data_IF_810167613878
#
_entry.id   IF_810167613878
#
_cell.length_a   1.000
_cell.length_b   1.000
_cell.length_c   1.000
_cell.angle_alpha   90.00
_cell.angle_beta   90.00
_cell.angle_gamma   90.00
#
_symmetry.space_group_name_H-M   'P 1'
#
loop_
_entity.id
_entity.type
_entity.pdbx_description
1 polymer ?
#
# COMPACT_ATOMS: atom_id res chain seq x y z
N UNK A 1 9.94 19.29 -9.72
CA UNK A 1 8.97 18.35 -10.44
C UNK A 1 8.40 18.05 -8.72
N UNK A 2 6.73 19.30 -8.50
CA UNK A 2 6.31 18.64 -7.54
C UNK A 2 5.71 18.00 -7.86
N UNK A 3 5.36 16.58 -6.45
CA UNK A 3 5.01 15.27 -6.45
C UNK A 3 3.45 15.49 -7.13
N UNK A 4 3.05 14.78 -8.08
CA UNK A 4 2.13 14.53 -8.74
C UNK A 4 0.72 14.37 -7.58
N UNK A 5 -0.08 15.54 -7.73
CA UNK A 5 -1.01 15.09 -6.26
C UNK A 5 -1.65 13.83 -6.66
N UNK A 6 -1.74 12.60 -5.64
CA UNK A 6 -2.82 11.68 -5.37
C UNK A 6 -4.11 11.83 -6.36
N UNK A 7 -4.71 11.25 -6.46
CA UNK A 7 -6.11 11.07 -6.81
C UNK A 7 -6.60 11.24 -5.04
N UNK A 8 -7.49 11.20 -5.09
CA UNK A 8 -8.33 11.24 -3.63
C UNK A 8 -8.98 9.92 -3.30
N UNK A 9 -8.84 9.20 -4.22
CA UNK A 9 -9.05 7.50 -4.46
C UNK A 9 -7.79 6.86 -4.04
N UNK A 10 -6.48 7.11 -4.44
CA UNK A 10 -5.32 6.31 -3.74
C UNK A 10 -5.08 6.66 -2.91
N UNK A 11 -5.52 8.15 -2.62
CA UNK A 11 -4.76 8.85 -0.96
C UNK A 11 -5.83 7.83 0.07
N UNK A 12 -6.71 7.43 -0.02
CA UNK A 12 -7.82 6.81 0.15
C UNK A 12 -7.34 5.50 0.93
N UNK A 13 -7.23 4.43 -0.25
CA UNK A 13 -6.61 3.30 -0.16
C UNK A 13 -5.25 3.04 0.58
N UNK A 14 -4.51 3.75 0.62
CA UNK A 14 -3.50 4.26 1.26
C UNK A 14 -3.39 4.55 2.88
N UNK A 15 -4.30 4.94 2.96
CA UNK A 15 -5.13 5.59 4.15
C UNK A 15 -5.75 4.02 4.95
N UNK A 16 -6.38 3.40 4.34
CA UNK A 16 -6.98 2.37 4.72
C UNK A 16 -5.72 1.22 4.90
N UNK A 17 -5.36 1.01 3.92
CA UNK A 17 -4.01 -0.15 3.90
C UNK A 17 -3.04 0.23 5.44
N UNK A 18 -2.92 1.43 5.86
CA UNK A 18 -1.87 1.94 6.91
C UNK A 18 -2.81 1.61 8.21
N UNK A 19 -4.01 2.06 8.34
CA UNK A 19 -4.97 1.51 9.36
C UNK A 19 -5.05 0.28 9.57
N UNK A 20 -5.13 -0.75 8.54
CA UNK A 20 -4.74 -2.20 8.16
C UNK A 20 -3.33 -2.77 9.03
N UNK A 21 -2.50 -1.85 8.55
CA UNK A 21 -1.11 -2.77 8.60
C UNK A 21 -0.78 -2.15 9.74
N UNK A 22 -0.97 -1.50 10.57
CA UNK A 22 -1.38 -0.71 12.22
C UNK A 22 -1.58 -2.09 13.23
N UNK A 23 -3.58 -2.30 12.84
CA UNK A 23 -3.91 -3.57 13.61
C UNK A 23 -3.14 -5.08 13.48
N UNK A 24 -2.47 -4.95 12.35
CA UNK A 24 -1.55 -6.18 12.61
C UNK A 24 -0.27 -6.46 13.39
N UNK A 25 0.39 -4.92 13.15
CA UNK A 25 1.65 -4.66 13.87
C UNK A 25 0.99 -4.73 15.63
N UNK A 26 -0.23 -4.30 15.92
CA UNK A 26 -0.61 -4.14 17.13
C UNK A 26 -0.94 -5.82 17.41
N UNK A 27 -1.16 -6.64 16.78
CA UNK A 27 -1.44 -8.63 16.83
C UNK A 27 -0.28 -8.86 17.22
N UNK A 28 1.20 -8.57 16.34
CA UNK A 28 2.47 -8.83 16.68
C UNK A 28 3.00 -8.58 17.96
N UNK A 29 2.63 -7.34 18.50
CA UNK A 29 3.19 -6.56 19.66
C UNK A 29 2.38 -7.20 21.32
N UNK A 30 1.27 -8.15 21.07
CA UNK A 30 0.40 -9.07 21.81
C UNK A 30 1.30 -10.67 21.79
N UNK A 31 1.51 -10.91 20.62
CA UNK A 31 2.45 -12.14 20.47
C UNK A 31 3.61 -11.94 21.08
N UNK A 32 4.27 -11.21 20.59
CA UNK A 32 5.45 -10.71 21.60
C UNK A 32 5.50 -10.65 23.09
N UNK A 33 4.52 -9.65 23.20
CA UNK A 33 4.32 -10.03 24.74
C UNK A 33 4.18 -11.26 25.43
N UNK A 34 3.32 -11.91 25.31
CA UNK A 34 2.75 -12.68 25.99
C UNK A 34 3.98 -14.06 25.18
N UNK A 35 4.94 -14.12 24.56
CA UNK A 35 5.77 -15.11 23.81
C UNK A 35 6.93 -14.78 24.87
N UNK A 36 7.15 -13.41 25.18
CA UNK A 36 8.72 -12.81 26.25
C UNK A 36 8.08 -12.67 27.86
N UNK A 37 6.96 -12.83 27.68
CA UNK A 37 6.65 -12.94 28.90
C UNK A 37 7.30 -14.13 30.35
N UNK A 38 6.32 -15.20 29.85
CA UNK A 38 7.41 -16.28 30.22
C UNK A 38 8.59 -16.49 30.83
N UNK A 39 9.50 -16.67 29.37
CA UNK A 39 11.03 -17.18 29.32
C UNK A 39 11.68 -15.70 29.83
N UNK A 40 11.09 -14.65 30.00
CA UNK A 40 11.66 -13.67 31.30
C UNK A 40 11.73 -13.21 32.55
N UNK A 41 10.26 -14.34 32.94
CA UNK A 41 9.84 -14.12 34.15
C UNK A 41 10.62 -15.28 34.99
N UNK A 42 11.08 -16.31 34.04
CA UNK A 42 11.75 -17.88 34.30
C UNK A 42 13.35 -17.67 34.54
N UNK A 43 13.73 -16.37 33.40
CA UNK A 43 14.98 -16.15 33.50
C UNK A 43 15.63 -15.16 34.75
N UNK A 44 14.46 -13.99 34.90
CA UNK A 44 14.61 -13.66 36.21
C UNK A 44 14.48 -14.14 37.26
N UNK A 45 13.57 -14.92 37.76
CA UNK A 45 13.67 -15.71 38.97
C UNK A 45 14.70 -16.49 38.85
N UNK A 46 15.47 -16.95 38.06
CA UNK A 46 16.63 -18.17 38.10
C UNK A 46 17.71 -17.42 38.47
N UNK A 47 17.75 -15.92 37.94
CA UNK A 47 18.86 -14.93 38.26
C UNK A 47 19.02 -14.23 39.66
N UNK A 48 18.15 -14.32 40.54
CA UNK A 48 17.75 -14.59 41.95
C UNK A 48 17.80 -12.63 42.85
N UNK A 49 17.76 -11.74 41.16
CA UNK A 49 17.78 -10.79 41.38
C UNK A 49 16.82 -9.78 41.53
N UNK A 50 16.05 -9.62 42.89
CA UNK A 50 14.97 -8.81 42.98
C UNK A 50 14.55 -7.68 42.10
N UNK A 51 15.71 -6.77 42.47
CA UNK A 51 15.23 -5.28 41.40
C UNK A 51 15.34 -5.92 40.13
N UNK A 52 15.95 -6.83 39.55
CA UNK A 52 15.48 -7.24 37.77
C UNK A 52 14.66 -7.98 37.64
N UNK A 53 14.11 -8.47 38.92
CA UNK A 53 12.69 -9.02 38.31
C UNK A 53 12.21 -7.75 37.93
N UNK A 54 11.98 -6.81 39.02
CA UNK A 54 11.25 -5.79 39.16
C UNK A 54 11.34 -4.86 38.13
N UNK A 55 11.95 -4.33 37.34
CA UNK A 55 12.59 -4.00 36.07
C UNK A 55 12.07 -4.41 35.20
N UNK A 56 12.34 -5.55 34.75
CA UNK A 56 11.82 -6.76 33.50
C UNK A 56 10.27 -6.56 33.80
N UNK A 57 9.56 -7.13 34.68
CA UNK A 57 8.00 -7.13 34.90
C UNK A 57 7.83 -5.59 34.60
N UNK A 58 8.22 -4.20 35.20
CA UNK A 58 8.00 -3.10 34.80
C UNK A 58 7.67 -2.38 33.30
N UNK A 59 9.35 -3.37 32.77
CA UNK A 59 9.17 -3.04 31.43
C UNK A 59 7.98 -3.36 30.28
N UNK A 60 7.95 -4.63 30.94
CA UNK A 60 7.08 -5.76 29.97
C UNK A 60 5.29 -5.15 30.33
N UNK A 61 5.00 -4.54 31.44
CA UNK A 61 3.70 -3.92 31.92
C UNK A 61 3.57 -2.98 31.07
N UNK A 62 4.57 -1.45 31.03
CA UNK A 62 4.58 -0.85 30.36
C UNK A 62 4.54 -0.98 29.07
N UNK A 63 4.94 -1.96 28.42
CA UNK A 63 5.18 -2.19 26.94
C UNK A 63 3.40 -2.66 26.98
N UNK A 64 2.97 -3.92 27.65
CA UNK A 64 1.54 -4.38 27.17
C UNK A 64 0.42 -2.75 27.40
N UNK A 65 0.49 -2.41 28.31
CA UNK A 65 -0.34 -0.98 28.45
C UNK A 65 0.10 -0.60 27.22
N UNK A 66 0.93 0.01 26.99
CA UNK A 66 1.27 0.67 25.27
C UNK A 66 0.40 0.23 24.11
N UNK A 67 0.93 -1.13 24.36
CA UNK A 67 -0.11 -2.04 23.23
C UNK A 67 -2.12 -2.09 23.23
N UNK A 68 -2.20 -2.10 25.21
CA UNK A 68 -3.27 -1.74 24.84
C UNK A 68 -4.20 -0.93 24.54
N UNK A 69 -3.49 0.43 24.84
CA UNK A 69 -3.78 1.89 24.68
C UNK A 69 -3.92 2.10 23.02
N UNK A 70 -2.58 1.46 22.67
CA UNK A 70 -2.74 1.60 21.11
C UNK A 70 -3.90 0.76 20.34
N UNK A 71 -4.92 -0.19 20.72
CA UNK A 71 -6.32 -0.46 20.29
C UNK A 71 -6.80 0.56 20.56
N UNK A 72 -6.75 1.20 21.85
CA UNK A 72 -7.56 1.90 21.92
C UNK A 72 -8.04 3.08 20.76
N UNK A 73 -6.33 3.25 20.42
CA UNK A 73 -6.48 4.70 19.49
C UNK A 73 -6.85 3.95 18.29
N UNK A 74 -6.81 2.59 17.80
CA UNK A 74 -6.65 1.77 16.62
C UNK A 74 -8.27 2.07 15.99
N UNK A 75 -9.31 1.95 17.53
CA UNK A 75 -10.93 1.49 17.39
C UNK A 75 -11.30 3.20 17.04
N UNK A 76 -10.49 4.44 17.18
CA UNK A 76 -11.08 5.82 16.74
C UNK A 76 -11.16 5.49 14.75
N UNK A 77 -10.95 4.69 14.36
CA UNK A 77 -10.30 5.08 13.24
C UNK A 77 -10.03 6.32 12.29
N UNK A 78 -8.83 7.37 13.46
CA UNK A 78 -8.21 8.59 13.14
C UNK A 78 -7.25 8.39 12.62
N UNK A 79 -6.64 8.15 11.49
CA UNK A 79 -5.24 7.99 10.88
C UNK A 79 -4.41 9.28 11.60
N UNK A 80 -4.76 10.60 11.82
CA UNK A 80 -3.97 11.40 12.71
C UNK A 80 -3.22 10.96 13.52
N UNK A 81 -4.67 10.42 14.41
CA UNK A 81 -3.88 9.97 15.91
C UNK A 81 -3.21 8.99 15.93
N UNK A 82 -3.90 7.57 15.05
CA UNK A 82 -2.67 6.75 14.75
C UNK A 82 -1.21 6.66 14.46
N UNK A 83 -1.30 7.41 13.49
CA UNK A 83 0.14 7.98 12.95
C UNK A 83 1.16 8.69 14.26
N UNK A 84 0.55 9.53 14.93
CA UNK A 84 1.00 9.88 15.94
C UNK A 84 1.33 8.66 16.82
N UNK A 85 0.54 8.36 17.37
CA UNK A 85 0.54 7.02 18.46
C UNK A 85 1.79 5.77 17.91
N UNK A 86 1.80 5.86 16.58
CA UNK A 86 2.91 4.80 16.17
C UNK A 86 4.30 5.03 16.47
N UNK A 87 4.52 6.09 16.38
CA UNK A 87 6.03 7.03 16.88
C UNK A 87 6.07 6.80 18.34
N UNK A 88 5.37 6.35 19.61
CA UNK A 88 5.17 6.62 21.18
C UNK A 88 5.18 4.82 20.99
N UNK A 89 4.67 4.09 20.20
CA UNK A 89 4.76 2.45 20.51
C UNK A 89 6.26 1.56 19.89
N UNK A 90 6.43 2.53 18.93
CA UNK A 90 7.96 2.33 18.15
C UNK A 90 8.87 2.56 19.48
N UNK A 91 9.26 3.70 19.83
CA UNK A 91 9.90 4.13 21.36
C UNK A 91 9.84 2.86 22.32
N UNK A 92 8.46 2.89 22.49
CA UNK A 92 8.36 1.87 23.87
C UNK A 92 8.74 0.11 23.63
N UNK A 93 9.05 0.30 22.18
CA UNK A 93 8.92 -1.06 21.60
C UNK A 93 11.19 -1.53 21.97
N UNK A 94 11.76 -0.41 21.38
CA UNK A 94 13.07 0.04 21.53
C UNK A 94 13.54 0.18 23.06
N UNK A 95 12.76 1.07 23.77
CA UNK A 95 13.13 1.14 25.00
C UNK A 95 12.69 -0.01 25.65
N UNK A 96 12.25 -0.93 25.69
CA UNK A 96 11.52 -2.28 25.83
C UNK A 96 13.12 -3.16 26.05
N UNK A 97 13.64 -3.23 24.77
CA UNK A 97 14.54 -4.08 24.43
C UNK A 97 15.94 -3.23 24.88
N UNK A 98 16.28 -2.02 24.80
CA UNK A 98 17.38 -1.74 25.62
C UNK A 98 17.30 -1.73 27.19
N UNK A 99 16.30 -1.84 27.88
CA UNK A 99 16.42 -1.41 29.45
C UNK A 99 16.81 -3.86 29.85
N UNK A 100 15.88 -4.31 28.96
CA UNK A 100 16.67 -5.81 28.89
C UNK A 100 17.73 -6.19 28.48
N UNK A 101 18.58 -5.19 27.48
CA UNK A 101 19.66 -5.82 27.01
C UNK A 101 20.81 -5.18 28.26
N UNK A 102 20.61 -4.01 29.01
CA UNK A 102 21.25 -3.17 29.81
C UNK A 102 21.36 -3.72 31.04
N UNK A 103 20.12 -4.38 31.87
CA UNK A 103 20.08 -5.37 32.97
C UNK A 103 20.76 -6.45 33.00
N UNK A 104 20.50 -7.00 31.90
CA UNK A 104 21.36 -8.83 31.40
C UNK A 104 23.13 -8.12 31.24
N UNK A 105 23.46 -7.19 30.53
CA UNK A 105 24.71 -6.79 30.80
C UNK A 105 25.52 -6.55 31.38
N UNK A 106 24.50 -5.48 32.72
CA UNK A 106 25.19 -5.23 33.70
C UNK A 106 25.70 -6.31 34.69
N UNK A 107 24.21 -7.24 34.50
CA UNK A 107 24.29 -7.95 35.66
C UNK A 107 25.29 -9.15 35.68
N UNK A 108 25.68 -9.44 34.64
CA UNK A 108 26.43 -10.49 34.27
C UNK A 108 28.18 -10.17 34.25
N UNK A 109 28.35 -9.27 33.78
CA UNK A 109 29.77 -7.75 34.06
C UNK A 109 29.19 -6.48 34.60
N UNK A 110 29.20 -6.32 35.53
CA UNK A 110 29.08 -4.94 35.68
C UNK A 110 30.01 -3.54 35.56
N UNK A 111 31.20 -4.03 35.55
CA UNK A 111 32.23 -3.07 34.98
C UNK A 111 32.60 -3.41 33.50
N UNK A 112 31.94 -3.77 33.35
CA UNK A 112 32.81 -4.34 31.35
C UNK A 112 31.29 -3.91 30.56
N UNK A 113 30.70 -2.57 29.95
CA UNK A 113 29.91 -2.54 28.89
C UNK A 113 30.68 -2.79 27.86
N UNK A 114 31.50 -2.83 27.25
CA UNK A 114 32.07 -3.47 26.38
C UNK A 114 31.36 -4.97 25.82
N UNK A 115 31.34 -5.89 26.96
CA UNK A 115 30.73 -7.23 26.99
C UNK A 115 28.97 -6.60 26.64
N UNK A 116 28.56 -5.89 26.77
CA UNK A 116 27.62 -5.21 26.38
C UNK A 116 26.81 -4.76 24.87
N UNK A 117 27.78 -4.04 24.55
CA UNK A 117 28.06 -3.74 23.50
C UNK A 117 27.97 -4.88 22.21
N UNK A 118 29.04 -5.95 22.01
CA UNK A 118 29.34 -6.96 21.43
C UNK A 118 28.22 -8.15 21.21
N UNK A 119 27.24 -7.99 22.31
CA UNK A 119 26.69 -8.87 23.19
C UNK A 119 25.17 -9.29 21.07
N UNK A 120 24.90 -10.20 21.22
CA UNK A 120 24.04 -10.71 19.81
C UNK A 120 22.53 -9.87 20.56
N UNK A 121 21.99 -9.54 21.55
CA UNK A 121 20.90 -8.99 22.00
C UNK A 121 20.71 -8.17 20.94
N UNK A 122 21.57 -7.25 21.07
CA UNK A 122 21.63 -6.35 19.76
C UNK A 122 21.15 -6.30 18.81
N UNK A 123 20.82 -7.65 17.77
CA UNK A 123 20.08 -7.88 16.69
C UNK A 123 18.40 -7.81 17.04
N UNK A 124 17.79 -7.82 18.43
CA UNK A 124 16.65 -7.85 18.24
C UNK A 124 16.00 -6.45 18.01
N UNK A 125 17.08 -5.47 18.36
CA UNK A 125 16.65 -4.10 17.83
C UNK A 125 15.98 -4.18 16.37
N UNK A 126 16.75 -4.94 15.42
CA UNK A 126 16.37 -4.90 13.78
C UNK A 126 15.12 -5.68 13.69
N UNK A 127 14.80 -6.54 14.83
CA UNK A 127 13.05 -6.87 14.61
C UNK A 127 12.26 -5.90 14.68
N UNK A 128 12.87 -4.69 15.53
CA UNK A 128 11.42 -3.40 15.59
C UNK A 128 12.08 -3.10 14.23
N UNK A 129 12.68 -2.88 13.57
CA UNK A 129 13.09 -2.00 12.25
C UNK A 129 12.14 -2.47 11.33
N UNK A 130 12.27 -4.12 11.11
CA UNK A 130 11.45 -5.16 10.18
C UNK A 130 10.20 -5.01 10.62
N UNK A 131 9.81 -4.82 11.69
CA UNK A 131 8.15 -4.76 12.02
C UNK A 131 7.72 -3.05 11.33
N UNK A 132 8.43 -2.36 11.14
CA UNK A 132 8.23 -0.81 10.75
C UNK A 132 7.86 -0.80 9.10
N UNK A 133 8.31 -1.99 8.65
CA UNK A 133 8.09 -2.13 7.09
C UNK A 133 6.90 -2.21 7.02
N UNK A 134 5.66 -2.91 7.25
CA UNK A 134 4.07 -2.90 7.81
C UNK A 134 3.77 -1.50 7.51
N UNK A 135 4.07 -0.32 8.32
CA UNK A 135 3.51 0.77 8.24
C UNK A 135 3.46 1.36 7.00
N UNK A 136 3.63 1.64 5.73
CA UNK A 136 4.09 2.25 4.97
C UNK A 136 4.24 3.99 4.89
N UNK A 137 5.48 3.97 5.97
CA UNK A 137 5.64 5.22 6.57
C UNK A 137 7.05 5.00 7.18
N UNK A 138 8.39 5.78 5.73
CA UNK A 138 9.36 5.98 5.53
C UNK A 138 10.28 6.77 6.81
N UNK A 139 9.33 7.57 7.21
CA UNK A 139 9.31 8.25 8.35
C UNK A 139 10.01 7.50 9.88
N UNK A 140 8.77 6.43 9.66
CA UNK A 140 8.88 6.11 11.55
C UNK A 140 10.47 4.92 10.99
N UNK A 141 10.37 4.33 9.89
CA UNK A 141 11.75 3.50 10.12
C UNK A 141 12.64 4.42 10.22
N UNK A 142 13.05 5.38 9.31
CA UNK A 142 14.39 6.70 9.64
C UNK A 142 14.17 6.53 11.32
N UNK A 143 12.86 7.14 11.71
CA UNK A 143 13.11 7.21 13.46
C UNK A 143 13.45 6.15 14.28
N UNK A 144 13.15 5.31 14.14
CA UNK A 144 13.57 4.00 14.41
C UNK A 144 15.42 3.80 14.15
N UNK A 145 16.45 3.85 13.06
CA UNK A 145 17.24 3.74 12.98
C UNK A 145 17.96 4.48 13.61
N UNK A 146 17.41 6.08 13.18
CA UNK A 146 18.42 7.27 14.42
C UNK A 146 17.82 6.64 15.97
N UNK A 147 16.87 6.85 16.68
CA UNK A 147 16.92 5.84 17.39
C UNK A 147 18.02 4.77 18.27
N UNK A 148 18.10 3.91 17.27
CA UNK A 148 19.27 2.37 17.40
C UNK A 148 20.38 2.84 17.68
N UNK A 149 20.84 4.02 16.49
CA UNK A 149 22.00 4.54 16.23
C UNK A 149 22.00 5.57 17.38
N UNK A 150 21.19 6.32 18.18
CA UNK A 150 21.60 7.38 19.00
C UNK A 150 22.10 6.62 20.37
N UNK A 151 21.43 5.19 20.86
CA UNK A 151 21.57 4.42 21.82
C UNK A 151 22.78 3.33 21.61
N UNK A 152 23.19 3.42 20.62
CA UNK A 152 24.38 2.58 20.64
C UNK A 152 25.37 3.35 20.35
N UNK A 153 25.34 4.73 19.96
CA UNK A 153 26.71 5.61 19.78
C UNK A 153 26.54 5.96 21.58
N UNK A 154 25.61 6.24 22.21
CA UNK A 154 25.35 6.62 23.74
C UNK A 154 26.27 5.58 24.59
N UNK A 155 26.32 4.09 24.17
CA UNK A 155 26.94 3.42 24.72
C UNK A 155 28.06 2.97 24.58
N UNK A 156 28.66 3.23 23.23
CA UNK A 156 29.82 3.08 23.04
C UNK A 156 30.77 4.32 23.71
N UNK A 157 30.39 5.68 23.50
CA UNK A 157 30.27 6.76 24.42
C UNK A 157 31.21 6.25 25.68
N UNK A 158 30.12 6.17 26.21
CA UNK A 158 30.26 5.30 27.74
C UNK A 158 31.28 4.14 27.98
N UNK A 159 31.26 3.14 27.15
CA UNK A 159 32.20 2.10 26.98
C UNK A 159 33.83 2.80 26.60
N UNK A 160 34.15 3.32 26.22
CA UNK A 160 35.66 4.37 26.18
C UNK A 160 35.56 4.91 26.91
N UNK A 161 34.99 5.70 27.69
CA UNK A 161 35.45 5.93 29.03
C UNK A 161 36.19 4.86 30.39
N UNK A 162 35.91 3.93 30.04
CA UNK A 162 36.11 2.43 30.63
C UNK A 162 37.21 1.99 30.01
N UNK A 163 38.05 2.55 29.13
CA UNK A 163 39.52 2.02 28.78
C UNK A 163 39.40 0.38 28.26
N UNK A 164 38.66 0.11 27.03
CA UNK A 164 38.05 -1.22 26.69
C UNK A 164 39.58 -2.00 26.22
N UNK A 165 39.67 -3.21 26.50
CA UNK A 165 40.89 -3.68 26.05
C UNK A 165 40.18 -4.38 24.32
N UNK A 166 41.04 -3.98 23.76
CA UNK A 166 40.72 -4.60 21.99
C UNK A 166 41.80 -5.47 21.91
N UNK A 167 40.81 -6.48 21.10
CA UNK A 167 41.79 -7.66 20.35
C UNK A 167 41.38 -7.86 19.14
N UNK A 168 41.99 -8.47 18.41
CA UNK A 168 42.01 -9.34 17.23
C UNK A 168 41.75 -10.77 17.08
N UNK A 169 42.09 -11.39 18.45
CA UNK A 169 41.48 -12.68 17.97
C UNK A 169 39.86 -12.96 18.59
N UNK A 170 39.21 -13.83 18.06
CA UNK A 170 38.29 -14.04 18.09
C UNK A 170 37.78 -14.88 18.55
N UNK A 171 38.64 -16.21 19.43
CA UNK A 171 38.11 -16.66 20.46
C UNK A 171 37.89 -15.79 22.07
N UNK A 172 39.26 -14.77 21.82
CA UNK A 172 39.32 -13.85 23.01
C UNK A 172 38.04 -12.87 23.02
N UNK A 173 37.40 -12.67 21.70
CA UNK A 173 36.60 -11.75 21.80
C UNK A 173 34.75 -12.79 21.84
N UNK A 174 34.84 -13.67 21.47
CA UNK A 174 33.67 -14.04 21.95
C UNK A 174 33.36 -15.03 23.37
N UNK A 175 34.99 -15.99 23.87
CA UNK A 175 34.45 -16.01 24.81
C UNK A 175 35.32 -15.42 26.11
N UNK A 176 35.45 -13.71 25.94
CA UNK A 176 36.31 -12.99 27.37
C UNK A 176 35.65 -12.02 27.02
N UNK A 177 36.29 -10.91 27.85
CA UNK A 177 35.93 -9.76 27.96
C UNK A 177 35.91 -8.79 26.96
N UNK A 178 36.90 -8.50 25.61
CA UNK A 178 37.70 -8.13 25.12
C UNK A 178 36.63 -7.89 23.51
N UNK A 179 37.02 -6.64 22.79
CA UNK A 179 36.00 -6.16 21.57
C UNK A 179 37.31 -6.16 20.68
N UNK A 180 36.32 -6.83 19.19
CA UNK A 180 36.96 -6.31 18.03
C UNK A 180 36.74 -4.74 18.12
N UNK A 181 37.33 -3.88 17.83
CA UNK A 181 37.21 -2.68 17.20
C UNK A 181 36.30 -1.97 15.86
N UNK A 182 36.70 -3.13 15.02
CA UNK A 182 35.96 -3.97 13.72
C UNK A 182 34.30 -3.55 13.74
N UNK A 183 34.24 -4.54 14.48
CA UNK A 183 32.98 -5.01 15.01
C UNK A 183 31.88 -3.90 15.42
N UNK A 184 32.14 -3.48 16.53
CA UNK A 184 31.73 -2.28 17.19
C UNK A 184 31.86 -1.03 16.16
N UNK A 185 32.51 -0.70 15.82
CA UNK A 185 32.91 0.70 15.14
C UNK A 185 31.79 0.54 13.73
N UNK A 186 31.90 -0.50 13.10
CA UNK A 186 31.69 -0.42 12.04
C UNK A 186 30.55 -1.40 11.63
N UNK A 187 30.67 -2.65 12.31
CA UNK A 187 29.66 -3.57 11.45
C UNK A 187 28.06 -3.47 11.82
N UNK A 188 28.27 -3.14 13.46
CA UNK A 188 26.90 -2.96 14.08
C UNK A 188 26.38 -2.14 13.74
N UNK A 189 26.68 -0.93 13.41
CA UNK A 189 25.77 0.33 12.71
C UNK A 189 25.52 0.12 11.41
N UNK A 190 26.43 -0.85 10.46
CA UNK A 190 26.50 -0.69 9.05
C UNK A 190 25.16 -2.07 8.98
N UNK A 191 25.13 -3.05 9.63
CA UNK A 191 24.13 -3.90 9.78
C UNK A 191 22.45 -3.19 10.09
N UNK A 192 22.84 -2.22 11.06
CA UNK A 192 21.08 -1.49 11.30
C UNK A 192 20.62 -0.84 10.02
N UNK A 193 21.79 0.45 9.60
CA UNK A 193 21.93 0.94 8.41
C UNK A 193 21.47 0.42 7.18
N UNK A 194 21.71 -1.16 7.12
CA UNK A 194 21.34 -1.30 6.16
C UNK A 194 19.95 -1.92 5.81
N UNK A 195 20.10 -2.56 6.87
CA UNK A 195 18.60 -2.78 7.21
C UNK A 195 17.50 -1.93 7.19
N UNK A 196 17.76 -0.71 7.72
CA UNK A 196 16.58 0.32 7.35
C UNK A 196 16.45 0.72 6.17
N UNK A 197 17.76 1.13 5.27
CA UNK A 197 17.86 1.28 3.91
C UNK A 197 17.03 0.58 3.07
N UNK A 198 17.16 -1.11 3.49
CA UNK A 198 16.39 -2.01 2.69
C UNK A 198 15.03 -1.88 2.76
N UNK A 199 14.50 -1.87 4.35
CA UNK A 199 12.77 -1.49 4.35
C UNK A 199 12.49 -0.27 3.97
N UNK A 200 13.27 0.63 4.19
CA UNK A 200 12.96 1.70 3.65
C UNK A 200 12.37 2.33 1.99
N UNK A 201 13.54 1.28 1.56
CA UNK A 201 13.43 1.35 -0.02
C UNK A 201 12.37 0.09 -0.23
N UNK A 202 12.08 -0.54 0.31
CA UNK A 202 10.68 -1.64 0.18
C UNK A 202 9.32 -0.87 0.00
N UNK A 203 9.14 -0.02 1.07
CA UNK A 203 8.43 0.68 1.58
C UNK A 203 7.96 1.85 0.27
N UNK A 204 8.91 2.16 -0.29
CA UNK A 204 9.32 3.64 -1.46
C UNK A 204 8.58 2.74 -2.51
N UNK A 205 8.91 1.55 -2.82
CA UNK A 205 9.01 0.81 -3.94
C UNK A 205 7.37 0.68 -3.53
N UNK A 206 6.72 -0.24 -2.73
CA UNK A 206 4.89 -0.36 -2.46
C UNK A 206 4.33 0.26 -2.51
N UNK A 207 5.02 1.52 -2.51
CA UNK A 207 4.42 3.05 -2.18
C UNK A 207 3.84 3.41 -3.52
N UNK A 208 5.11 3.33 -4.30
CA UNK A 208 5.36 3.99 -6.25
C UNK A 208 4.39 2.81 -6.63
N UNK A 209 4.55 1.10 -5.78
CA UNK A 209 3.73 0.71 -7.07
C UNK A 209 2.40 0.91 -7.05
N UNK A 210 1.59 0.99 -5.67
CA UNK A 210 0.31 1.28 -5.50
C UNK A 210 0.28 3.07 -6.45
N UNK A 211 0.74 3.29 -6.41
CA UNK A 211 0.29 5.05 -6.77
C UNK A 211 0.20 4.63 -8.55
N UNK A 212 0.85 3.83 -8.82
CA UNK A 212 1.37 3.28 -10.49
C UNK A 212 0.40 2.54 -11.11
N UNK A 213 -0.35 1.69 -10.10
CA UNK A 213 -1.97 0.57 -10.08
C UNK A 213 -2.81 1.76 -10.29
N UNK A 214 -3.20 2.51 -9.34
CA UNK A 214 -3.98 3.78 -9.30
C UNK A 214 -3.92 4.74 -10.43
N UNK A 215 -3.08 4.72 -10.98
CA UNK A 215 -3.23 5.70 -12.26
C UNK A 215 -3.33 4.96 -13.71
N UNK A 216 -2.85 4.03 -14.05
CA UNK A 216 -3.30 3.15 -14.64
C UNK A 216 -4.60 2.47 -14.71
N UNK A 217 -4.80 2.29 -13.88
CA UNK A 217 -6.69 2.51 -13.52
C UNK A 217 -6.98 3.46 -13.61
N UNK A 218 -7.12 4.73 -13.21
CA UNK A 218 -7.63 6.04 -13.42
C UNK A 218 -7.58 6.24 -15.09
N UNK A 219 -7.24 5.79 -15.81
CA UNK A 219 -6.67 5.70 -17.23
C UNK A 219 -7.30 5.16 -17.88
N UNK A 220 -7.61 3.59 -17.52
CA UNK A 220 -8.56 2.70 -18.04
C UNK A 220 -9.46 3.19 -17.29
N UNK A 221 -10.23 3.55 -16.36
CA UNK A 221 -11.94 4.05 -16.24
C UNK A 221 -12.16 5.21 -17.66
N UNK A 222 -10.61 6.09 -17.37
CA UNK A 222 -11.20 7.38 -18.11
C UNK A 222 -11.52 6.74 -19.85
N UNK A 223 -10.73 5.72 -20.54
CA UNK A 223 -11.02 5.41 -21.57
C UNK A 223 -12.08 4.51 -22.04
N UNK A 224 -12.53 3.82 -20.46
CA UNK A 224 -14.05 2.93 -21.23
C UNK A 224 -15.18 4.15 -21.18
N UNK A 225 -15.11 5.29 -20.83
CA UNK A 225 -16.01 6.41 -21.01
C UNK A 225 -16.35 6.72 -22.87
N UNK A 226 -15.24 6.54 -23.27
CA UNK A 226 -15.19 6.97 -24.97
C UNK A 226 -14.81 6.00 -25.86
N UNK A 227 -14.64 4.72 -24.92
CA UNK A 227 -14.41 3.91 -26.13
C UNK A 227 -14.76 1.99 -25.80
N UNK A 228 -14.89 1.03 -26.62
CA UNK A 228 -15.42 -0.13 -26.27
C UNK A 228 -14.48 -1.06 -25.28
N UNK A 229 -15.17 -1.87 -24.34
CA UNK A 229 -14.35 -2.40 -23.35
C UNK A 229 -12.83 -3.75 -23.94
N UNK A 230 -13.41 -3.48 -25.30
CA UNK A 230 -12.19 -4.53 -26.51
C UNK A 230 -11.20 -3.39 -26.46
N UNK A 231 -12.01 -2.25 -27.01
CA UNK A 231 -11.09 -1.40 -27.46
C UNK A 231 -10.01 -0.68 -26.34
N UNK A 232 -10.65 -0.44 -25.37
CA UNK A 232 -9.71 -0.56 -24.04
C UNK A 232 -8.78 -1.53 -23.28
N UNK A 233 -8.85 -2.68 -23.52
CA UNK A 233 -8.42 -3.35 -23.52
C UNK A 233 -7.36 -3.68 -24.62
N UNK A 234 -7.17 -3.51 -25.41
CA UNK A 234 -6.20 -3.37 -27.02
C UNK A 234 -5.21 -2.39 -26.65
N UNK A 235 -5.66 -1.21 -26.30
CA UNK A 235 -5.01 0.13 -25.59
C UNK A 235 -4.39 -0.23 -24.67
N UNK A 236 -4.37 -0.83 -23.47
CA UNK A 236 -3.90 -1.03 -22.42
C UNK A 236 -2.83 -2.29 -22.91
N UNK A 237 -3.28 -3.10 -23.24
CA UNK A 237 -2.38 -4.29 -23.09
C UNK A 237 -1.38 -4.36 -24.45
N UNK A 238 -1.96 -4.24 -25.82
CA UNK A 238 -1.16 -3.84 -27.03
C UNK A 238 -1.19 -2.92 -27.57
N UNK A 239 -0.97 -2.00 -27.15
CA UNK A 239 -0.51 -0.51 -27.55
C UNK A 239 0.34 -0.32 -29.22
N UNK A 240 0.80 -0.83 -29.54
CA UNK A 240 1.79 -0.80 -30.72
C UNK A 240 0.96 -1.56 -31.80
N UNK A 241 0.16 -2.46 -31.22
CA UNK A 241 -0.57 -3.14 -32.87
C UNK A 241 -1.90 -2.35 -33.17
N UNK A 242 -2.53 -1.60 -32.11
CA UNK A 242 -3.34 -0.79 -32.46
C UNK A 242 -2.48 0.68 -33.34
N UNK A 243 -1.04 0.49 -33.26
CA UNK A 243 -0.72 1.78 -34.34
C UNK A 243 -0.31 1.59 -35.39
N UNK A 244 -0.64 -0.17 -35.63
CA UNK A 244 -0.86 -0.45 -37.68
C UNK A 244 -2.27 0.09 -37.93
N UNK A 245 -1.98 0.16 -39.45
CA UNK A 245 -3.04 0.40 -39.97
C UNK A 245 -3.41 -1.29 -40.51
N UNK A 246 -5.03 -1.39 -40.08
CA UNK A 246 -5.45 -3.27 -40.49
C UNK A 246 -6.86 -2.65 -41.67
N UNK A 247 -6.30 -3.80 -42.60
CA UNK A 247 -7.58 -3.86 -43.49
C UNK A 247 -8.50 -4.74 -43.01
N UNK A 248 -9.47 -4.72 -42.73
CA UNK A 248 -10.59 -5.38 -42.47
C UNK A 248 -11.81 -5.51 -42.73
N UNK A 249 -12.71 -7.03 -42.82
CA UNK A 249 -14.24 -7.03 -43.58
C UNK A 249 -15.13 -6.39 -42.02
N UNK A 250 -15.57 -5.27 -42.26
CA UNK A 250 -16.73 -4.73 -41.26
C UNK A 250 -17.84 -4.69 -41.38
N UNK A 251 -19.18 -5.09 -40.66
CA UNK A 251 -20.30 -4.71 -40.27
C UNK A 251 -20.27 -2.92 -40.13
N UNK A 252 -21.28 -2.05 -40.96
CA UNK A 252 -21.72 -0.49 -40.11
C UNK A 252 -23.05 -0.40 -39.60
N UNK A 253 -23.03 -0.28 -38.69
CA UNK A 253 -24.10 0.12 -38.43
C UNK A 253 -24.77 1.54 -38.07
N UNK A 254 -25.62 2.02 -38.70
CA UNK A 254 -25.89 4.01 -38.96
C UNK A 254 -27.37 4.25 -38.12
N UNK A 255 -27.56 4.95 -36.87
CA UNK A 255 -28.85 5.14 -36.47
C UNK A 255 -28.84 6.55 -36.24
N UNK A 256 -30.06 7.12 -36.68
CA UNK A 256 -30.27 8.65 -36.32
C UNK A 256 -31.85 8.65 -36.16
N UNK A 257 -32.48 9.69 -35.26
CA UNK A 257 -33.20 10.17 -34.60
C UNK A 257 -34.37 10.88 -35.56
N UNK A 258 -35.05 10.04 -35.71
CA UNK A 258 -36.40 10.77 -36.84
C UNK A 258 -37.29 11.99 -35.82
N UNK A 259 -37.06 12.95 -36.29
CA UNK A 259 -37.99 14.70 -35.89
C UNK A 259 -36.80 14.83 -35.09
N UNK A 260 -35.70 14.76 -34.94
CA UNK A 260 -34.96 15.22 -34.35
C UNK A 260 -34.69 16.62 -33.95
N UNK A 261 -34.89 17.31 -35.14
CA UNK A 261 -34.96 18.66 -35.03
C UNK A 261 -35.86 19.40 -34.45
N UNK A 262 -36.75 19.10 -34.54
CA UNK A 262 -38.42 19.36 -33.64
C UNK A 262 -38.26 19.40 -32.52
N UNK A 263 -37.29 17.95 -32.27
CA UNK A 263 -37.62 17.86 -30.32
C UNK A 263 -36.56 19.01 -29.89
N UNK A 264 -35.77 19.21 -30.60
CA UNK A 264 -34.42 19.97 -29.77
C UNK A 264 -35.04 21.69 -30.29
N UNK A 265 -35.99 21.78 -30.84
CA UNK A 265 -36.69 23.40 -31.11
C UNK A 265 -37.52 23.96 -29.62
N UNK A 266 -38.14 21.93 -29.29
CA UNK A 266 -39.19 22.41 -28.23
C UNK A 266 -38.72 21.95 -27.18
N UNK A 267 -37.58 21.57 -26.91
CA UNK A 267 -36.89 21.50 -25.39
C UNK A 267 -35.72 22.77 -24.90
N UNK A 268 -35.78 22.72 -23.54
CA UNK A 268 -34.73 23.51 -23.65
C UNK A 268 -33.81 22.67 -23.29
N UNK A 269 -32.14 23.54 -23.18
CA UNK A 269 -30.81 22.96 -23.89
C UNK A 269 -30.35 22.21 -22.84
N UNK A 270 -30.69 21.95 -21.40
CA UNK A 270 -29.94 21.44 -20.19
C UNK A 270 -31.08 20.08 -20.37
N UNK A 271 -32.32 19.59 -20.69
CA UNK A 271 -33.41 18.84 -20.85
C UNK A 271 -32.90 18.14 -21.80
N UNK A 272 -32.66 18.55 -23.15
CA UNK A 272 -32.10 18.02 -24.34
C UNK A 272 -31.04 17.58 -24.52
N UNK A 273 -30.01 17.89 -23.43
CA UNK A 273 -28.55 17.05 -23.02
C UNK A 273 -28.90 16.44 -22.40
N UNK A 274 -29.74 15.84 -21.49
CA UNK A 274 -29.65 15.18 -20.54
C UNK A 274 -30.40 14.14 -21.25
N UNK A 275 -31.26 14.22 -22.14
CA UNK A 275 -32.16 13.01 -22.99
C UNK A 275 -30.86 12.58 -23.83
N UNK A 276 -30.42 13.22 -24.58
CA UNK A 276 -29.62 12.68 -25.22
C UNK A 276 -28.57 11.76 -24.81
N UNK A 277 -28.32 12.32 -23.19
CA UNK A 277 -26.94 11.72 -22.40
C UNK A 277 -27.63 10.04 -22.09
N UNK A 278 -28.84 10.12 -22.11
CA UNK A 278 -29.90 9.10 -21.56
C UNK A 278 -29.87 7.94 -22.85
N UNK A 279 -30.32 8.79 -23.74
CA UNK A 279 -30.49 8.04 -25.45
C UNK A 279 -28.94 7.25 -25.66
N UNK A 280 -28.06 8.23 -25.97
CA UNK A 280 -26.84 7.63 -25.94
C UNK A 280 -26.04 6.72 -25.05
N UNK A 281 -26.32 6.27 -23.88
CA UNK A 281 -25.67 5.65 -22.89
C UNK A 281 -26.64 4.01 -23.26
N UNK A 282 -27.99 4.17 -22.84
CA UNK A 282 -28.71 3.32 -23.69
C UNK A 282 -28.21 2.30 -25.08
N UNK A 283 -28.16 2.94 -25.86
CA UNK A 283 -27.44 2.92 -27.25
C UNK A 283 -26.46 2.52 -27.14
N UNK A 284 -25.17 2.81 -26.34
CA UNK A 284 -24.42 2.35 -26.67
C UNK A 284 -24.13 1.22 -25.58
N UNK A 285 -24.31 0.70 -24.38
CA UNK A 285 -25.12 -0.10 -24.03
C UNK A 285 -25.43 -1.67 -24.52
N UNK A 286 -26.28 -1.12 -25.88
CA UNK A 286 -26.79 -3.06 -26.42
C UNK A 286 -25.68 -2.82 -27.60
N UNK A 287 -25.26 -1.99 -27.77
CA UNK A 287 -24.34 -2.01 -28.92
C UNK A 287 -23.26 -2.83 -28.59
N UNK A 288 -22.67 -2.64 -27.05
CA UNK A 288 -21.52 -3.51 -26.53
C UNK A 288 -22.35 -4.81 -26.39
N UNK A 289 -23.37 -5.14 -25.87
CA UNK A 289 -24.13 -6.25 -25.79
C UNK A 289 -24.04 -7.10 -27.12
N UNK A 290 -23.99 -6.56 -28.06
CA UNK A 290 -23.87 -7.45 -29.26
C UNK A 290 -22.49 -7.37 -29.90
N UNK A 291 -21.37 -7.21 -29.58
CA UNK A 291 -19.57 -7.14 -29.41
C UNK A 291 -19.28 -5.74 -30.67
N UNK A 292 -20.61 -5.30 -30.20
CA UNK A 292 -20.22 -4.14 -31.61
C UNK A 292 -19.32 -2.51 -31.02
N UNK A 293 -18.39 -1.98 -31.64
CA UNK A 293 -17.97 -0.65 -30.92
C UNK A 293 -18.64 0.87 -31.88
N UNK A 294 -18.74 1.72 -30.40
CA UNK A 294 -19.14 2.91 -31.32
C UNK A 294 -17.63 3.49 -31.60
N UNK A 295 -17.79 3.73 -32.87
CA UNK A 295 -16.75 4.13 -33.58
C UNK A 295 -16.89 6.23 -33.53
N UNK A 296 -18.30 6.83 -33.44
CA UNK A 296 -18.61 7.89 -33.15
C UNK A 296 -20.10 8.26 -33.15
N UNK A 297 -20.16 9.44 -32.30
CA UNK A 297 -22.08 10.39 -32.64
C UNK A 297 -21.74 11.37 -33.81
N UNK A 298 -22.48 11.38 -34.22
CA UNK A 298 -22.41 12.82 -35.45
C UNK A 298 -24.02 13.48 -35.49
N UNK A 299 -24.33 14.32 -34.15
CA UNK A 299 -25.45 14.79 -33.71
C UNK A 299 -26.27 13.79 -32.94
N UNK A 300 -27.16 13.51 -33.42
CA UNK A 300 -28.28 12.56 -32.89
C UNK A 300 -27.99 11.06 -33.52
N UNK A 301 -27.39 11.11 -34.65
CA UNK A 301 -26.85 9.70 -34.89
C UNK A 301 -25.30 9.11 -34.43
N UNK A 302 -25.71 7.79 -34.11
CA UNK A 302 -24.64 6.67 -33.68
C UNK A 302 -24.02 6.08 -35.29
N UNK A 303 -22.77 6.21 -35.60
CA UNK A 303 -22.18 5.10 -36.16
C UNK A 303 -21.64 4.30 -35.61
N UNK A 304 -21.54 2.93 -35.63
CA UNK A 304 -21.47 1.44 -34.91
C UNK A 304 -20.80 0.76 -35.78
N UNK A 305 -19.72 0.11 -35.35
CA UNK A 305 -19.13 -1.45 -36.20
C UNK A 305 -18.98 -2.51 -35.33
N UNK A 306 -18.78 -3.35 -36.59
CA UNK A 306 -19.24 -4.46 -36.03
C UNK A 306 -18.09 -5.33 -36.75
N UNK A 307 -16.87 -6.20 -36.34
CA UNK A 307 -15.95 -6.70 -36.47
C UNK A 307 -14.34 -6.11 -36.19
N UNK A 308 -14.74 -4.74 -35.42
CA UNK A 308 -13.44 -4.15 -34.78
C UNK A 308 -13.22 -4.00 -33.25
N UNK A 309 -12.45 -3.75 -32.57
CA UNK A 309 -11.32 -3.89 -33.31
C UNK A 309 -10.91 -5.39 -34.21
N UNK A 310 -11.14 -6.60 -33.12
CA UNK A 310 -11.24 -7.69 -33.84
C UNK A 310 -12.38 -8.44 -34.92
N UNK A 311 -12.42 -8.56 -35.94
CA UNK A 311 -13.36 -9.70 -36.54
C UNK A 311 -13.79 -11.29 -35.93
N UNK A 312 -15.01 -11.46 -36.12
CA UNK A 312 -15.79 -12.64 -35.74
C UNK A 312 -14.79 -13.51 -36.52
N UNK A 313 -14.80 -14.86 -36.03
CA UNK A 313 -14.15 -16.02 -36.93
C UNK A 313 -14.72 -15.95 -38.12
N UNK A 314 -16.31 -15.68 -38.35
CA UNK A 314 -17.32 -15.76 -39.75
C UNK A 314 -17.50 -14.68 -39.53
N UNK A 315 -17.39 -13.43 -40.72
CA UNK A 315 -17.94 -12.62 -41.29
C UNK A 315 -19.10 -11.65 -40.90
N UNK A 316 -20.12 -12.72 -41.22
CA UNK A 316 -22.03 -13.29 -41.07
C UNK A 316 -22.19 -13.07 -39.86
N UNK A 317 -21.15 -13.22 -38.54
CA UNK A 317 -21.39 -13.14 -37.34
C UNK A 317 -21.58 -11.37 -36.63
N UNK A 318 -20.62 -11.11 -37.61
CA UNK A 318 -20.47 -9.73 -36.97
C UNK A 318 -21.83 -8.98 -37.39
N UNK A 319 -22.14 -9.36 -39.14
CA UNK A 319 -23.57 -8.89 -40.06
C UNK A 319 -24.66 -8.92 -38.84
N UNK A 320 -24.92 -10.49 -38.49
CA UNK A 320 -26.04 -10.90 -37.91
C UNK A 320 -25.83 -10.07 -36.42
N UNK A 321 -24.62 -9.68 -35.48
CA UNK A 321 -24.98 -8.62 -34.71
C UNK A 321 -25.16 -7.48 -35.18
N UNK A 322 -24.77 -6.83 -36.22
CA UNK A 322 -25.30 -5.91 -36.38
C UNK A 322 -26.69 -5.39 -36.54
N UNK A 323 -27.23 -6.43 -37.36
CA UNK A 323 -28.99 -6.80 -37.51
C UNK A 323 -29.29 -6.80 -35.93
N UNK A 324 -28.85 -7.46 -35.51
CA UNK A 324 -29.81 -7.83 -33.88
C UNK A 324 -29.80 -6.71 -32.93
N UNK A 325 -28.54 -6.01 -32.71
CA UNK A 325 -28.12 -4.73 -31.90
C UNK A 325 -29.59 -3.94 -33.14
N UNK A 326 -29.80 -3.57 -33.60
CA UNK A 326 -30.53 -2.45 -34.75
C UNK A 326 -31.86 -2.77 -33.92
N UNK A 327 -31.91 -4.08 -33.89
CA UNK A 327 -33.28 -4.67 -33.49
C UNK A 327 -33.83 -4.37 -31.99
N UNK A 328 -32.75 -4.62 -31.30
CA UNK A 328 -32.51 -3.80 -29.64
C UNK A 328 -32.95 -2.77 -29.70
N UNK A 329 -31.65 -2.23 -30.23
CA UNK A 329 -32.04 -0.93 -29.88
C UNK A 329 -33.17 0.10 -30.19
N UNK A 330 -34.01 -0.50 -30.93
CA UNK A 330 -35.45 0.27 -31.44
C UNK A 330 -36.41 -0.01 -30.38
N UNK A 331 -36.54 -1.51 -29.96
CA UNK A 331 -37.26 -1.80 -28.17
C UNK A 331 -36.97 -1.05 -27.15
N UNK A 332 -35.46 -0.58 -27.41
CA UNK A 332 -34.95 0.12 -26.28
C UNK A 332 -35.42 1.65 -26.09
N UNK A 333 -35.83 2.38 -27.30
CA UNK A 333 -35.98 3.37 -28.00
C UNK A 333 -37.52 3.46 -27.31
N UNK A 334 -38.26 2.66 -27.27
CA UNK A 334 -39.60 2.23 -26.96
C UNK A 334 -39.83 2.81 -25.89
N UNK A 335 -38.87 2.04 -24.67
CA UNK A 335 -39.05 2.20 -23.50
C UNK A 335 -38.25 3.67 -23.15
N UNK A 336 -37.19 4.32 -23.45
CA UNK A 336 -37.08 5.63 -23.25
C UNK A 336 -37.81 6.23 -23.65
N UNK A 337 -38.47 6.20 -24.77
CA UNK A 337 -39.83 7.09 -25.01
C UNK A 337 -40.67 6.93 -23.69
N UNK A 338 -41.26 6.14 -23.36
CA UNK A 338 -42.06 6.14 -21.86
C UNK A 338 -41.31 6.56 -21.11
N UNK A 339 -40.21 6.33 -20.33
CA UNK A 339 -39.81 6.65 -19.50
C UNK A 339 -39.55 8.06 -19.33
N UNK A 340 -39.51 8.57 -20.56
CA UNK A 340 -39.68 10.58 -20.41
C UNK A 340 -40.71 11.36 -20.84
N UNK A 341 -41.61 10.18 -21.17
CA UNK A 341 -43.53 10.98 -21.02
C UNK A 341 -43.64 10.84 -19.52
N UNK A 342 -43.33 10.18 -18.79
CA UNK A 342 -43.55 10.06 -17.10
C UNK A 342 -42.85 11.07 -16.13
N UNK A 343 -41.82 11.25 -16.97
CA UNK A 343 -41.31 12.96 -16.03
C UNK A 343 -42.02 13.78 -16.45
#
# INVERSE_FOLDING_TARGET
MKPAQLSVSAQKVLDEEEISSARQINKIRYFFALFLFGPVLIMSVQAGVFWGIVANMSGLSLYFLATLYHTKILRTGNIKKIRKYNYVTVIADFTTVMISLLFWGLHEMPENLAFTLKNPIWLYMSLGMIVTAFQFQVRITMTSLSLVLVLYLTLFIIMLFQQPEFTNDWKAYIMGPKIVGPDIVFTKPLIFSFIAISVAATIRKSISMVQKIGIAEARRMTLSRYFSPAVVADITEHPEEMKKAKRQKVSILFTDIRNFTKLSECLDAETLVEWLSDFRSRMTKIIFDHSGTVDKFIGDAILATFGTPHPSELPETDARNAVKCGLDMQNALLILNSDWKDR
#
